data_IF_196829381128
#
_entry.id   IF_196829381128
#
_cell.length_a   1.000
_cell.length_b   1.000
_cell.length_c   1.000
_cell.angle_alpha   90.00
_cell.angle_beta   90.00
_cell.angle_gamma   90.00
#
_symmetry.space_group_name_H-M   'P 1'
#
loop_
_entity.id
_entity.type
_entity.pdbx_description
1 polymer ?
#
# COMPACT_ATOMS: atom_id res chain seq x y z
N UNK A 1 9.39 -17.92 -25.72
CA UNK A 1 8.34 -17.84 -25.40
C UNK A 1 7.62 -16.76 -25.01
N UNK A 2 6.12 -16.50 -25.42
CA UNK A 2 5.45 -15.05 -25.16
C UNK A 2 4.57 -15.57 -24.00
N UNK A 3 4.41 -14.63 -23.24
CA UNK A 3 3.86 -14.23 -21.83
C UNK A 3 3.32 -13.05 -21.60
N UNK A 4 2.32 -13.02 -20.59
CA UNK A 4 1.90 -11.97 -20.46
C UNK A 4 2.65 -11.16 -19.82
N UNK A 5 2.40 -9.64 -19.31
CA UNK A 5 3.57 -9.15 -18.35
C UNK A 5 3.11 -9.89 -16.77
N UNK A 6 4.15 -9.38 -16.29
CA UNK A 6 4.00 -10.30 -14.80
C UNK A 6 3.14 -9.15 -13.71
N UNK A 7 2.53 -10.10 -12.62
CA UNK A 7 2.09 -8.82 -11.96
C UNK A 7 2.83 -9.13 -10.38
N UNK A 8 3.23 -7.97 -9.92
CA UNK A 8 3.81 -8.49 -8.68
C UNK A 8 2.53 -7.65 -7.21
N UNK A 9 1.26 -9.01 -6.74
CA UNK A 9 0.43 -8.26 -6.07
C UNK A 9 0.41 -8.02 -5.16
N UNK A 10 1.82 -7.76 -4.15
CA UNK A 10 1.73 -6.90 -3.01
C UNK A 10 3.71 -6.84 -2.64
N UNK A 11 4.11 -5.46 -2.41
CA UNK A 11 5.52 -5.53 -2.48
C UNK A 11 5.63 -3.74 -1.27
N UNK A 12 6.43 -3.87 -1.27
CA UNK A 12 6.90 -2.25 -0.19
C UNK A 12 7.78 -1.38 -1.19
N UNK A 13 7.28 -0.90 -2.00
CA UNK A 13 8.15 -0.01 -2.70
C UNK A 13 8.96 1.26 -2.01
N UNK A 14 9.00 1.35 -1.27
CA UNK A 14 9.46 2.40 -0.77
C UNK A 14 9.96 2.34 0.68
N UNK A 15 10.18 1.21 1.11
CA UNK A 15 11.07 0.45 2.61
C UNK A 15 12.37 0.15 2.31
N UNK A 16 13.05 -0.10 1.30
CA UNK A 16 14.30 -0.46 1.22
C UNK A 16 15.33 0.30 0.23
N UNK A 17 14.93 0.62 -0.62
CA UNK A 17 15.01 1.14 -2.33
C UNK A 17 14.36 2.37 -2.44
N UNK A 18 15.50 3.17 -3.40
CA UNK A 18 14.70 4.28 -4.02
C UNK A 18 13.75 3.60 -5.02
N UNK A 19 12.72 3.92 -4.73
CA UNK A 19 11.34 3.78 -5.89
C UNK A 19 12.18 3.20 -7.94
N UNK A 20 12.96 4.58 -8.08
CA UNK A 20 13.46 4.73 -9.89
C UNK A 20 14.40 3.64 -9.79
N UNK A 21 14.98 3.11 -9.28
CA UNK A 21 15.89 2.54 -8.91
C UNK A 21 15.52 1.08 -8.90
N UNK A 22 14.32 0.61 -7.81
CA UNK A 22 13.73 -0.28 -7.60
C UNK A 22 13.04 -1.25 -9.01
N UNK A 23 12.03 0.31 -9.97
CA UNK A 23 11.42 -0.05 -11.14
C UNK A 23 12.38 -0.24 -12.12
N UNK A 24 13.70 0.17 -12.51
CA UNK A 24 14.60 -0.28 -13.25
C UNK A 24 14.65 -1.62 -13.58
N UNK A 25 14.94 -2.36 -12.20
CA UNK A 25 15.28 -3.82 -12.48
C UNK A 25 13.98 -4.50 -12.24
N UNK A 26 12.72 -4.11 -11.86
CA UNK A 26 11.59 -4.92 -11.66
C UNK A 26 10.99 -4.63 -13.17
N UNK A 27 11.17 -4.17 -14.24
CA UNK A 27 10.52 -3.60 -15.36
C UNK A 27 11.38 -4.40 -16.27
N UNK A 28 12.61 -4.56 -15.82
CA UNK A 28 13.61 -5.15 -16.59
C UNK A 28 13.22 -7.34 -16.57
N UNK A 29 12.62 -7.45 -15.28
CA UNK A 29 12.02 -8.66 -15.11
C UNK A 29 10.86 -9.07 -15.82
N UNK A 30 10.25 -8.25 -16.44
CA UNK A 30 9.09 -8.47 -17.56
C UNK A 30 7.66 -8.07 -16.40
N UNK A 31 7.74 -7.62 -15.30
CA UNK A 31 6.55 -7.08 -14.28
C UNK A 31 6.21 -5.91 -14.85
N UNK A 32 4.93 -5.75 -15.05
CA UNK A 32 4.35 -4.87 -15.68
C UNK A 32 3.08 -3.98 -14.87
N UNK A 33 3.01 -4.67 -14.33
CA UNK A 33 2.14 -4.25 -13.04
C UNK A 33 2.66 -4.71 -11.42
N UNK A 34 2.43 -3.42 -10.35
CA UNK A 34 2.66 -3.89 -9.25
C UNK A 34 1.57 -3.12 -8.18
N UNK A 35 1.29 -3.58 -7.23
CA UNK A 35 0.60 -3.64 -5.80
C UNK A 35 1.29 -3.30 -4.82
N UNK A 36 1.58 -1.81 -4.61
CA UNK A 36 2.50 -1.35 -3.22
C UNK A 36 1.74 -0.99 -2.11
N UNK A 37 1.87 -1.59 -0.54
CA UNK A 37 1.92 -0.78 0.53
C UNK A 37 2.02 0.33 0.91
N UNK A 38 0.85 1.23 1.20
CA UNK A 38 1.59 2.79 2.21
C UNK A 38 1.79 2.64 3.65
N UNK A 39 1.32 1.77 4.43
CA UNK A 39 1.77 1.40 5.91
C UNK A 39 3.36 1.98 6.16
N UNK A 40 4.39 2.51 5.46
CA UNK A 40 5.45 2.84 5.71
C UNK A 40 5.53 4.32 5.35
N UNK A 41 4.32 5.01 5.27
CA UNK A 41 4.16 6.16 4.74
C UNK A 41 3.15 6.82 5.62
N UNK A 42 1.96 6.37 5.91
CA UNK A 42 0.99 7.31 6.23
C UNK A 42 1.59 6.96 7.77
N UNK A 43 2.14 6.36 8.45
CA UNK A 43 2.52 6.76 10.03
C UNK A 43 3.15 8.17 10.24
N UNK A 44 3.85 7.95 9.48
CA UNK A 44 4.84 9.73 9.31
C UNK A 44 4.35 10.69 8.73
N UNK A 45 2.98 10.78 7.81
CA UNK A 45 2.97 11.80 6.85
C UNK A 45 1.56 12.06 7.06
N UNK A 46 0.47 10.85 6.96
CA UNK A 46 -0.38 11.27 6.87
C UNK A 46 -1.00 10.94 5.62
N UNK A 47 -2.52 10.83 5.38
CA UNK A 47 -3.08 11.32 4.34
C UNK A 47 -2.58 12.18 3.24
N UNK A 48 -1.47 12.77 3.53
CA UNK A 48 -1.29 13.75 2.11
C UNK A 48 0.14 13.46 2.07
N UNK A 49 0.99 12.75 2.99
CA UNK A 49 2.24 12.29 2.41
C UNK A 49 1.78 10.93 1.55
N UNK A 50 0.61 10.17 1.66
CA UNK A 50 0.42 8.92 1.37
C UNK A 50 -0.09 9.32 -0.22
N UNK A 51 -1.13 10.52 -0.44
CA UNK A 51 -1.56 10.81 -1.94
C UNK A 51 0.04 11.67 -2.63
N UNK A 52 0.64 12.23 -1.84
CA UNK A 52 2.06 12.52 -3.01
C UNK A 52 2.70 11.67 -3.06
N UNK A 53 2.70 10.69 -2.38
CA UNK A 53 3.79 9.61 -2.68
C UNK A 53 3.24 9.13 -4.08
N UNK A 54 1.79 8.89 -4.19
CA UNK A 54 1.24 7.94 -5.27
C UNK A 54 1.20 8.85 -6.56
N UNK A 55 1.07 10.57 -6.27
CA UNK A 55 1.41 11.13 -7.35
C UNK A 55 2.71 10.78 -7.72
N UNK A 56 3.81 10.37 -7.13
CA UNK A 56 5.31 10.67 -7.09
C UNK A 56 5.23 9.12 -8.71
N UNK A 57 4.33 8.02 -8.23
CA UNK A 57 4.45 7.12 -8.83
C UNK A 57 3.66 7.16 -10.15
N UNK A 58 3.02 8.31 -10.48
CA UNK A 58 2.09 8.83 -11.83
C UNK A 58 3.50 8.97 -13.13
N UNK A 59 2.48 8.18 -14.62
CA UNK A 59 3.51 8.06 -15.74
C UNK A 59 5.10 7.48 -15.63
N UNK A 60 4.62 6.22 -14.93
CA UNK A 60 5.19 5.13 -14.90
C UNK A 60 5.55 4.19 -16.60
N UNK A 61 6.42 3.96 -17.29
CA UNK A 61 6.15 2.68 -18.15
C UNK A 61 5.33 1.86 -17.82
N UNK A 62 4.89 1.14 -16.56
CA UNK A 62 4.85 0.42 -15.50
C UNK A 62 3.36 0.92 -14.81
N UNK A 63 2.14 -0.49 -14.54
CA UNK A 63 1.09 0.39 -13.79
C UNK A 63 1.72 0.09 -12.32
N UNK A 64 1.52 1.17 -11.58
CA UNK A 64 1.11 0.63 -9.90
C UNK A 64 0.09 1.13 -9.26
N UNK A 65 -0.33 0.41 -8.57
CA UNK A 65 -1.29 0.69 -7.86
C UNK A 65 -1.28 0.60 -6.22
N UNK A 66 -1.86 0.97 -5.14
CA UNK A 66 -1.48 0.79 -3.93
C UNK A 66 -2.32 0.07 -3.51
N UNK A 67 -2.35 -0.11 -1.54
CA UNK A 67 -3.43 -0.49 -0.73
C UNK A 67 -3.22 0.58 -0.13
N UNK A 68 -4.79 0.83 0.54
CA UNK A 68 -4.59 1.24 1.50
C UNK A 68 -4.16 0.87 3.28
N UNK A 69 -3.84 1.89 4.21
CA UNK A 69 -2.50 0.80 5.37
C UNK A 69 -4.03 0.94 6.48
N UNK A 70 -3.79 -0.62 6.49
CA UNK A 70 -4.81 -1.23 7.92
C UNK A 70 -4.61 -0.54 9.12
N UNK A 71 -3.21 -0.01 9.40
CA UNK A 71 -2.60 0.27 10.70
C UNK A 71 -3.04 -0.57 11.90
N UNK A 72 -2.92 -1.98 11.60
CA UNK A 72 -3.43 -3.11 12.66
C UNK A 72 -1.97 -3.32 13.35
N UNK A 73 -1.29 -3.18 14.49
CA UNK A 73 0.11 -3.38 14.24
C UNK A 73 0.01 -3.67 15.98
N UNK A 74 0.70 -5.10 16.45
CA UNK A 74 1.38 -5.41 17.45
C UNK A 74 1.84 -4.20 18.29
N UNK A 75 2.36 -3.30 17.93
CA UNK A 75 2.39 -2.02 18.13
C UNK A 75 1.56 -1.13 18.72
N UNK A 76 0.77 -0.59 19.98
CA UNK A 76 0.14 0.39 19.79
C UNK A 76 0.31 1.84 19.00
N UNK A 77 1.87 2.62 19.15
CA UNK A 77 2.08 3.80 18.26
C UNK A 77 2.00 3.55 17.01
N UNK A 78 2.22 2.49 16.24
CA UNK A 78 1.80 2.13 14.88
C UNK A 78 0.35 1.75 14.68
N UNK A 79 -0.35 1.27 15.26
CA UNK A 79 -2.17 1.43 15.47
C UNK A 79 -2.86 2.74 15.07
N UNK A 80 -3.93 2.60 14.28
CA UNK A 80 -5.11 3.43 14.11
C UNK A 80 -4.41 4.40 13.00
N UNK A 81 -6.05 4.25 12.29
CA UNK A 81 -6.06 5.28 10.81
C UNK A 81 -7.69 5.94 11.32
N UNK A 82 -8.12 7.00 11.10
CA UNK A 82 -9.22 7.18 11.32
C UNK A 82 -10.41 6.57 10.21
N UNK A 83 -11.44 6.12 10.41
CA UNK A 83 -12.58 5.71 9.50
C UNK A 83 -12.55 6.48 7.81
N UNK A 84 -12.73 8.07 8.59
CA UNK A 84 -12.91 9.21 7.63
C UNK A 84 -11.45 8.68 6.86
N UNK A 85 -10.55 8.74 7.34
CA UNK A 85 -8.94 8.76 6.21
C UNK A 85 -9.17 7.54 5.75
N UNK A 86 -9.33 6.54 6.13
CA UNK A 86 -9.21 4.93 5.42
C UNK A 86 -10.31 5.52 4.78
N UNK A 87 -11.51 5.34 4.66
CA UNK A 87 -12.68 5.59 3.44
C UNK A 87 -12.37 6.67 2.07
N UNK A 88 -11.62 7.71 2.87
CA UNK A 88 -10.88 8.37 1.26
C UNK A 88 -9.66 7.94 0.94
N UNK A 89 -8.80 7.40 1.33
CA UNK A 89 -8.15 6.57 0.55
C UNK A 89 -8.87 5.33 -0.17
N UNK A 90 -9.66 4.71 0.62
CA UNK A 90 -10.27 3.24 -0.32
C UNK A 90 -11.57 4.48 -1.34
N UNK A 91 -11.70 5.60 -1.77
CA UNK A 91 -12.57 6.35 -2.53
C UNK A 91 -11.29 6.44 -4.13
N UNK A 92 -10.29 6.50 -3.94
CA UNK A 92 -9.27 7.18 -4.82
C UNK A 92 -8.99 5.22 -5.80
N UNK A 93 -9.13 5.87 -7.42
CA UNK A 93 -9.04 4.67 -8.11
C UNK A 93 -7.82 3.73 -8.41
N UNK A 94 -6.55 4.46 -7.80
CA UNK A 94 -5.20 4.17 -7.45
C UNK A 94 -5.05 2.89 -6.38
N UNK A 95 -6.04 3.43 -5.34
CA UNK A 95 -6.12 2.07 -4.06
C UNK A 95 -6.95 0.94 -4.53
N UNK A 96 -6.36 -0.04 -4.66
CA UNK A 96 -7.68 -1.49 -4.82
C UNK A 96 -8.09 -2.22 -3.82
N UNK A 97 -7.58 -1.37 -2.87
CA UNK A 97 -8.26 -2.52 -1.51
C UNK A 97 -7.54 -1.91 -0.20
N UNK A 98 -8.06 -2.62 0.98
CA UNK A 98 -7.19 -2.75 2.33
C UNK A 98 -5.83 -3.31 2.37
N UNK A 99 -4.84 -3.20 2.98
CA UNK A 99 -3.29 -3.95 2.75
C UNK A 99 -3.43 -4.34 3.42
N UNK A 100 -2.02 -4.91 3.41
CA UNK A 100 -2.00 -6.06 4.73
C UNK A 100 -2.57 -5.94 6.78
N UNK A 101 -2.72 -7.03 7.12
CA UNK A 101 -3.16 -6.68 8.73
C UNK A 101 -2.62 -7.75 9.36
N UNK A 102 -2.18 -7.33 10.74
CA UNK A 102 -1.73 -8.35 11.83
C UNK A 102 -2.99 -9.23 12.24
N UNK A 103 -3.45 -10.05 11.74
CA UNK A 103 -4.40 -11.02 12.04
C UNK A 103 -4.47 -11.37 13.38
N UNK A 104 -3.93 -11.97 14.33
CA UNK A 104 -3.41 -11.88 15.37
C UNK A 104 -4.21 -10.87 16.13
N UNK A 105 -3.99 -9.18 15.97
CA UNK A 105 -4.16 -8.16 16.77
C UNK A 105 -6.29 -8.13 16.68
N UNK A 106 -6.31 -8.58 14.98
CA UNK A 106 -7.61 -8.11 14.84
C UNK A 106 -8.52 -9.17 15.29
N UNK A 107 -8.20 -10.59 15.48
CA UNK A 107 -8.80 -11.58 16.27
C UNK A 107 -8.47 -11.36 17.86
N UNK A 108 -7.88 -10.69 18.49
CA UNK A 108 -7.32 -10.55 19.53
C UNK A 108 -8.20 -9.30 20.65
N UNK A 109 -8.68 -8.68 19.47
CA UNK A 109 -9.51 -7.18 19.52
C UNK A 109 -10.70 -6.39 18.61
N UNK A 110 -11.17 -7.85 18.41
CA UNK A 110 -12.02 -8.01 17.40
C UNK A 110 -13.44 -6.79 16.92
N UNK A 111 -13.84 -6.53 18.17
CA UNK A 111 -14.56 -5.52 18.73
C UNK A 111 -14.17 -3.66 18.49
N UNK A 112 -12.90 -4.10 18.78
CA UNK A 112 -12.25 -2.34 17.70
C UNK A 112 -11.67 -2.37 16.24
N UNK A 113 -11.70 -3.79 15.47
CA UNK A 113 -11.52 -3.60 14.12
C UNK A 113 -12.21 -4.24 13.31
N UNK A 114 -13.17 -4.58 13.66
CA UNK A 114 -14.36 -5.18 12.96
C UNK A 114 -15.56 -4.32 12.32
N UNK A 115 -15.63 -3.01 13.46
CA UNK A 115 -16.15 -1.91 12.82
C UNK A 115 -15.90 -1.01 11.66
N UNK A 116 -14.37 -1.17 11.80
CA UNK A 116 -13.39 -0.31 10.57
C UNK A 116 -13.32 -0.98 9.40
N UNK A 117 -13.74 -1.95 9.23
CA UNK A 117 -14.08 -2.78 8.17
C UNK A 117 -15.08 -3.03 7.19
#
# INVERSE_FOLDING_TARGET
>A
TIIPGLIDGHTHLVWLSNVSEFLKYAMTGGTTTIITETMEIFPITGYEGVVDFLASLSDQPIKIFATAPSMVSISKKARGISKKTLRKLLSRDDILGLGESYWQIVLQEPEEYFPIF
#
